data_IF_439056848998
#
_entry.id   IF_439056848998
#
_cell.length_a   1.000
_cell.length_b   1.000
_cell.length_c   1.000
_cell.angle_alpha   90.00
_cell.angle_beta   90.00
_cell.angle_gamma   90.00
#
_symmetry.space_group_name_H-M   'P 1'
#
loop_
_entity.id
_entity.type
_entity.pdbx_description
1 polymer ?
#
# COMPACT_ATOMS: atom_id res chain seq x y z
N UNK A 1 6.77 14.69 54.38
CA UNK A 1 6.35 13.64 54.19
C UNK A 1 6.62 13.62 52.50
N UNK A 2 7.49 12.96 52.06
CA UNK A 2 7.55 12.85 50.29
C UNK A 2 6.63 11.05 50.55
N UNK A 3 5.76 11.38 49.71
CA UNK A 3 4.47 10.17 49.07
C UNK A 3 5.34 9.32 48.06
N UNK A 4 6.30 8.49 48.33
CA UNK A 4 6.80 7.52 47.08
C UNK A 4 5.46 7.10 46.44
N UNK A 5 5.17 7.71 45.15
CA UNK A 5 4.21 6.72 44.01
C UNK A 5 4.64 5.52 44.01
N UNK A 6 4.31 4.30 44.34
CA UNK A 6 4.72 3.28 43.82
C UNK A 6 4.29 2.94 42.27
N UNK A 7 5.33 2.64 41.26
CA UNK A 7 4.22 2.47 39.98
C UNK A 7 3.23 1.07 39.88
N UNK A 8 2.23 1.72 39.82
CA UNK A 8 0.93 0.76 39.29
C UNK A 8 1.56 -0.32 38.47
N UNK A 9 1.60 -1.66 39.23
CA UNK A 9 1.38 -2.90 38.61
C UNK A 9 0.77 -2.92 37.14
N UNK A 10 1.05 -2.64 36.00
CA UNK A 10 0.51 -2.73 34.68
C UNK A 10 -0.15 -4.51 34.77
N UNK A 11 -1.32 -4.28 34.61
CA UNK A 11 -2.02 -5.30 34.16
C UNK A 11 -1.75 -6.31 33.10
N UNK A 12 -1.55 -7.61 33.00
CA UNK A 12 -1.32 -8.19 31.84
C UNK A 12 -1.91 -7.97 30.16
N UNK A 13 -0.70 -7.41 29.91
CA UNK A 13 -0.56 -6.66 28.60
C UNK A 13 -1.59 -7.68 27.41
N UNK A 14 -2.77 -7.00 27.50
CA UNK A 14 -3.36 -7.30 26.01
C UNK A 14 -2.63 -7.92 24.86
N UNK A 15 -2.72 -9.00 24.23
CA UNK A 15 -2.40 -9.42 22.99
C UNK A 15 -2.65 -8.60 21.70
N UNK A 16 -1.54 -8.25 21.03
CA UNK A 16 -1.91 -7.28 19.88
C UNK A 16 -2.48 -8.14 18.60
N UNK A 17 -3.08 -9.38 18.94
CA UNK A 17 -4.25 -9.84 18.38
C UNK A 17 -5.61 -9.36 18.79
N UNK A 18 -6.08 -9.23 19.82
CA UNK A 18 -6.71 -8.75 20.40
C UNK A 18 -7.58 -6.59 20.83
N UNK A 19 -5.86 -6.32 20.25
CA UNK A 19 -5.66 -5.05 20.16
C UNK A 19 -6.55 -4.72 18.95
N UNK A 20 -5.95 -5.74 17.81
CA UNK A 20 -6.35 -5.44 16.31
C UNK A 20 -8.17 -5.49 16.22
N UNK A 21 -8.55 -6.46 16.87
CA UNK A 21 -9.82 -7.03 16.68
C UNK A 21 -10.49 -5.95 17.59
N UNK A 22 -10.07 -5.65 18.89
CA UNK A 22 -11.30 -4.13 19.30
C UNK A 22 -11.19 -3.23 18.55
N UNK A 23 -9.95 -2.68 17.38
CA UNK A 23 -10.04 -1.90 16.90
C UNK A 23 -10.96 -1.57 15.80
N UNK A 24 -10.93 -2.72 14.90
CA UNK A 24 -11.49 -3.10 13.89
C UNK A 24 -12.79 -3.43 14.27
N UNK A 25 -13.81 -3.71 15.99
CA UNK A 25 -15.05 -3.64 16.20
C UNK A 25 -15.43 -2.26 16.20
N UNK A 26 -14.63 -1.58 16.45
CA UNK A 26 -14.99 0.02 16.38
C UNK A 26 -15.58 0.69 14.85
N UNK A 27 -14.74 0.42 13.87
CA UNK A 27 -15.15 0.64 12.08
C UNK A 27 -14.58 -0.43 11.70
N UNK A 28 -15.47 -0.99 11.33
CA UNK A 28 -14.66 -2.49 10.56
C UNK A 28 -14.76 -2.20 9.07
N UNK A 29 -14.94 -1.25 8.69
CA UNK A 29 -14.77 -0.87 6.85
C UNK A 29 -13.73 0.03 6.69
N UNK A 30 -13.16 0.91 7.79
CA UNK A 30 -12.19 1.38 7.33
C UNK A 30 -10.77 0.94 8.13
N UNK A 31 -9.82 1.76 7.51
CA UNK A 31 -8.30 1.77 8.10
C UNK A 31 -8.29 2.20 9.45
N UNK A 32 -7.57 1.15 10.10
CA UNK A 32 -7.44 1.14 11.78
C UNK A 32 -6.47 2.68 12.06
N UNK A 33 -6.82 3.83 12.78
CA UNK A 33 -6.68 4.84 12.65
C UNK A 33 -5.12 4.54 13.50
N UNK A 34 -4.02 5.53 12.38
CA UNK A 34 -2.88 5.51 12.66
C UNK A 34 -2.08 4.17 12.80
N UNK A 35 -2.40 3.24 12.18
CA UNK A 35 -2.17 1.93 11.88
C UNK A 35 -2.63 1.27 13.29
N UNK A 36 -3.50 1.43 13.98
CA UNK A 36 -3.78 0.70 15.56
C UNK A 36 -2.29 1.00 16.59
N UNK A 37 -1.82 2.57 16.57
CA UNK A 37 -0.65 2.62 17.05
C UNK A 37 -1.81 3.53 18.08
N UNK A 38 -1.22 3.59 19.69
CA UNK A 38 -0.12 3.06 20.42
C UNK A 38 -0.38 1.21 20.32
N UNK A 39 0.79 0.81 20.15
CA UNK A 39 0.66 -0.62 20.32
C UNK A 39 0.64 -0.90 21.94
N UNK A 40 0.17 -2.18 22.47
CA UNK A 40 0.17 -2.57 23.51
C UNK A 40 1.66 -2.77 24.27
N UNK A 41 2.37 -3.17 23.47
CA UNK A 41 4.24 -3.40 23.69
C UNK A 41 4.90 -2.02 23.44
N UNK A 42 4.63 -0.66 23.13
CA UNK A 42 5.08 0.26 22.88
C UNK A 42 6.42 0.96 23.97
N UNK A 43 6.02 0.59 25.03
CA UNK A 43 6.56 1.42 26.28
C UNK A 43 7.73 -0.08 25.81
N UNK A 44 7.69 -1.19 26.15
CA UNK A 44 8.58 -2.26 25.87
C UNK A 44 9.54 -1.93 25.12
N UNK A 45 8.94 -1.80 23.79
CA UNK A 45 9.83 -1.58 22.43
C UNK A 45 10.74 -0.23 22.50
N UNK A 46 10.39 0.51 23.02
CA UNK A 46 10.76 1.74 23.13
C UNK A 46 12.38 1.71 23.80
N UNK A 47 12.15 0.95 25.16
CA UNK A 47 13.02 0.83 25.56
C UNK A 47 14.03 0.04 24.96
N UNK A 48 13.88 -0.97 24.27
CA UNK A 48 14.72 -1.70 23.51
C UNK A 48 15.50 -1.11 22.39
N UNK A 49 15.00 -0.49 21.78
CA UNK A 49 14.92 0.63 20.32
C UNK A 49 16.36 1.58 21.28
N UNK A 50 16.61 1.61 22.10
CA UNK A 50 17.78 2.92 22.66
C UNK A 50 19.10 1.82 22.96
N UNK A 51 18.99 0.44 22.61
CA UNK A 51 20.27 0.01 22.40
C UNK A 51 21.05 0.03 21.94
N UNK A 52 22.50 -0.19 21.36
CA UNK A 52 23.07 0.57 20.17
C UNK A 52 23.18 -0.84 18.88
N UNK A 53 22.07 -0.73 18.11
CA UNK A 53 22.03 -1.82 17.37
C UNK A 53 23.66 -1.91 16.77
N UNK A 54 24.23 -2.81 17.12
CA UNK A 54 25.72 -3.71 16.28
C UNK A 54 25.12 -3.86 15.05
N UNK A 55 25.66 -2.92 13.67
CA UNK A 55 26.23 -2.54 12.31
C UNK A 55 25.90 -4.51 11.92
N UNK A 56 24.44 -5.50 11.92
CA UNK A 56 24.85 -6.69 11.26
C UNK A 56 24.61 -6.86 10.42
N UNK A 57 25.45 -7.78 9.28
CA UNK A 57 25.40 -7.52 8.07
C UNK A 57 23.91 -8.18 7.93
N UNK A 58 23.51 -7.52 6.82
CA UNK A 58 21.96 -8.02 6.24
C UNK A 58 21.70 -9.13 5.92
N UNK A 59 22.96 -10.38 5.57
CA UNK A 59 23.04 -11.33 5.11
C UNK A 59 22.76 -12.55 6.56
N UNK A 60 23.21 -11.83 7.59
CA UNK A 60 22.74 -12.41 8.77
C UNK A 60 21.30 -12.36 9.65
N UNK A 61 20.69 -11.40 9.53
CA UNK A 61 19.26 -11.02 9.51
C UNK A 61 18.06 -12.07 9.75
N UNK A 62 17.67 -12.20 11.00
CA UNK A 62 17.04 -13.65 11.23
C UNK A 62 17.75 -14.66 11.61
N UNK A 63 18.95 -14.61 11.65
CA UNK A 63 19.81 -16.33 12.01
C UNK A 63 19.99 -16.16 13.44
N UNK A 64 19.63 -15.40 14.75
CA UNK A 64 19.07 -15.52 15.71
C UNK A 64 17.78 -15.95 16.09
N UNK A 65 16.79 -15.47 15.41
CA UNK A 65 15.68 -16.57 15.77
C UNK A 65 15.08 -17.75 14.93
N UNK A 66 16.03 -18.14 13.93
CA UNK A 66 16.09 -19.05 13.43
C UNK A 66 16.93 -20.36 14.45
N UNK A 67 17.88 -19.58 15.31
CA UNK A 67 18.36 -20.90 16.29
C UNK A 67 17.82 -20.73 17.56
N UNK A 68 16.71 -19.70 17.98
CA UNK A 68 15.97 -20.15 18.84
C UNK A 68 14.73 -21.03 18.18
N UNK A 69 14.45 -21.07 17.22
CA UNK A 69 13.45 -21.68 16.74
C UNK A 69 13.73 -23.18 16.82
N UNK A 70 14.55 -23.22 16.21
CA UNK A 70 15.78 -24.81 16.44
C UNK A 70 15.99 -25.32 17.82
N UNK A 71 16.27 -24.89 18.77
CA UNK A 71 16.21 -24.98 19.86
C UNK A 71 15.00 -25.42 20.20
N UNK A 72 14.14 -24.81 19.76
CA UNK A 72 12.63 -24.89 20.42
C UNK A 72 12.20 -26.01 20.02
N UNK A 73 11.82 -26.29 18.75
CA UNK A 73 11.53 -27.42 17.79
C UNK A 73 12.19 -28.50 18.09
N UNK A 74 13.72 -28.37 18.21
CA UNK A 74 14.51 -29.72 18.88
C UNK A 74 14.13 -30.52 19.94
N UNK A 75 13.39 -29.73 21.27
CA UNK A 75 12.53 -30.70 22.05
C UNK A 75 11.01 -31.22 21.84
N UNK A 76 10.97 -32.04 22.24
CA UNK A 76 9.57 -33.06 21.60
C UNK A 76 8.69 -32.26 22.55
N UNK A 77 8.53 -31.88 24.06
CA UNK A 77 7.72 -31.30 25.09
C UNK A 77 7.65 -29.82 24.95
N UNK A 78 8.47 -29.43 24.11
CA UNK A 78 8.31 -27.52 24.22
C UNK A 78 6.98 -27.43 23.56
N UNK A 79 6.81 -25.66 24.39
CA UNK A 79 5.43 -24.54 24.45
C UNK A 79 5.46 -24.23 23.63
N UNK A 80 4.45 -23.66 23.02
CA UNK A 80 4.96 -22.23 22.43
C UNK A 80 4.72 -21.14 23.24
N UNK A 81 4.06 -20.90 24.38
CA UNK A 81 4.59 -20.19 25.24
C UNK A 81 5.96 -19.50 26.14
N UNK A 82 6.70 -20.68 25.73
CA UNK A 82 8.36 -20.91 26.13
C UNK A 82 9.17 -19.39 25.16
N UNK A 83 8.03 -19.05 23.86
CA UNK A 83 8.88 -18.68 22.97
C UNK A 83 7.97 -17.13 23.11
N UNK A 84 7.41 -16.67 24.22
CA UNK A 84 6.22 -15.74 24.27
C UNK A 84 7.31 -14.33 23.98
N UNK A 85 8.70 -14.41 24.96
CA UNK A 85 9.83 -13.66 25.36
C UNK A 85 10.95 -14.10 24.74
N UNK A 86 11.00 -14.76 23.95
CA UNK A 86 12.64 -15.69 23.11
C UNK A 86 13.22 -14.55 22.41
N UNK A 87 12.39 -13.88 21.85
CA UNK A 87 12.60 -13.26 20.32
C UNK A 87 13.06 -10.95 20.90
N UNK A 88 12.75 -11.36 22.16
CA UNK A 88 13.17 -10.01 22.77
C UNK A 88 14.12 -8.88 22.56
N UNK A 89 15.28 -9.75 21.87
CA UNK A 89 16.66 -9.20 21.80
C UNK A 89 16.93 -9.46 20.20
N UNK A 90 16.31 -10.11 20.06
CA UNK A 90 16.62 -10.67 18.48
C UNK A 90 16.24 -9.25 17.42
N UNK A 91 16.83 -9.22 16.20
CA UNK A 91 16.57 -8.66 15.08
C UNK A 91 15.57 -9.41 14.13
N UNK A 92 14.12 -9.18 14.76
CA UNK A 92 13.24 -10.12 14.03
C UNK A 92 12.62 -9.00 12.80
N UNK A 93 13.07 -9.69 11.73
CA UNK A 93 12.41 -9.47 10.05
C UNK A 93 11.45 -9.00 10.28
N UNK A 94 10.30 -7.98 9.40
CA UNK A 94 9.03 -8.50 9.10
C UNK A 94 8.54 -8.43 7.85
N UNK A 95 9.72 -8.97 6.91
CA UNK A 95 9.29 -9.41 5.55
C UNK A 95 9.90 -10.94 5.30
N UNK A 96 9.62 -11.51 4.75
CA UNK A 96 10.10 -13.05 4.14
C UNK A 96 11.88 -13.03 4.78
N UNK A 97 11.72 -14.06 5.28
CA UNK A 97 13.25 -14.27 6.13
C UNK A 97 13.64 -16.13 5.10
N UNK A 98 14.73 -16.20 4.45
CA UNK A 98 15.14 -17.62 3.93
C UNK A 98 15.49 -18.07 5.48
N UNK A 99 15.99 -17.64 6.50
CA UNK A 99 16.97 -18.57 7.49
C UNK A 99 15.58 -18.83 8.33
N UNK A 100 14.48 -17.98 8.82
CA UNK A 100 13.15 -18.74 9.49
C UNK A 100 12.35 -19.98 9.32
N UNK A 101 12.32 -19.05 7.40
CA UNK A 101 11.36 -20.33 6.84
C UNK A 101 12.59 -21.67 6.69
N UNK A 102 13.58 -21.62 6.62
CA UNK A 102 14.68 -23.02 6.66
C UNK A 102 14.28 -23.89 8.21
N UNK A 103 14.10 -22.83 8.93
CA UNK A 103 14.33 -23.72 10.64
C UNK A 103 12.52 -23.67 10.61
N UNK A 104 11.53 -23.11 10.17
CA UNK A 104 10.37 -23.77 10.40
C UNK A 104 10.09 -25.48 9.77
N UNK A 105 10.58 -25.25 8.24
CA UNK A 105 10.98 -26.58 7.10
C UNK A 105 11.80 -27.56 7.65
N UNK A 106 12.62 -27.60 8.58
CA UNK A 106 13.07 -28.53 9.53
C UNK A 106 12.13 -29.26 10.24
N UNK A 107 11.09 -28.27 11.03
CA UNK A 107 10.51 -29.12 12.05
C UNK A 107 9.12 -29.70 12.15
N UNK A 108 8.63 -30.39 12.32
CA UNK A 108 7.25 -31.07 12.25
C UNK A 108 5.79 -30.37 12.04
N UNK A 109 5.76 -30.38 10.47
CA UNK A 109 4.36 -29.27 9.99
C UNK A 109 3.51 -28.37 10.99
N UNK A 110 2.72 -29.61 11.65
CA UNK A 110 1.98 -29.26 12.49
C UNK A 110 1.92 -28.47 14.05
N UNK A 111 3.09 -28.86 14.35
CA UNK A 111 4.05 -27.81 15.54
C UNK A 111 4.42 -26.80 15.46
N UNK A 112 4.73 -26.42 13.68
CA UNK A 112 5.57 -25.42 13.15
C UNK A 112 4.20 -24.47 13.65
N UNK A 113 2.83 -24.65 12.42
CA UNK A 113 1.15 -24.44 12.63
C UNK A 113 0.68 -23.88 13.83
N UNK A 114 0.84 -25.13 14.92
CA UNK A 114 0.55 -24.73 16.26
C UNK A 114 1.34 -23.43 17.13
N UNK A 115 2.52 -23.49 17.17
CA UNK A 115 3.34 -22.64 17.50
C UNK A 115 3.04 -21.00 16.81
N UNK A 116 2.86 -21.07 15.29
CA UNK A 116 2.64 -19.94 15.17
C UNK A 116 0.93 -19.36 15.27
N UNK A 117 0.32 -20.29 15.33
CA UNK A 117 -1.08 -19.79 15.67
C UNK A 117 -0.72 -18.93 17.30
N UNK A 118 -0.62 -19.82 18.26
CA UNK A 118 -0.34 -19.13 19.30
C UNK A 118 0.34 -18.11 19.88
N UNK A 119 1.42 -17.70 18.87
CA UNK A 119 2.40 -16.48 19.30
C UNK A 119 0.99 -15.20 18.38
N UNK A 120 0.70 -15.70 17.15
CA UNK A 120 -0.15 -14.61 16.86
C UNK A 120 -1.21 -14.01 17.83
N UNK A 121 -1.96 -14.95 18.27
CA UNK A 121 -3.07 -14.86 19.25
C UNK A 121 -2.66 -14.26 20.78
N UNK A 122 -1.63 -15.14 21.23
CA UNK A 122 -1.57 -14.87 22.45
C UNK A 122 -0.06 -13.52 23.30
N UNK A 123 0.64 -13.39 22.29
CA UNK A 123 1.51 -12.69 22.50
C UNK A 123 1.55 -10.82 22.16
N UNK A 124 1.39 -10.21 23.82
CA UNK A 124 1.66 -9.15 23.55
C UNK A 124 2.72 -8.64 23.00
N UNK A 125 3.99 -9.26 22.61
CA UNK A 125 5.18 -8.66 22.30
C UNK A 125 5.38 -8.88 20.63
N UNK A 126 5.47 -7.39 19.91
CA UNK A 126 5.15 -7.73 18.23
C UNK A 126 6.63 -8.68 17.86
N UNK A 127 7.76 -8.94 18.01
CA UNK A 127 8.45 -9.57 17.42
C UNK A 127 8.43 -10.44 17.49
N UNK A 128 7.52 -11.37 18.81
CA UNK A 128 7.26 -12.48 18.79
C UNK A 128 5.53 -13.07 17.82
N UNK A 129 4.71 -12.12 18.21
CA UNK A 129 3.93 -11.79 17.27
C UNK A 129 4.22 -11.77 14.93
N UNK A 130 5.53 -11.20 15.05
CA UNK A 130 5.71 -11.66 13.99
C UNK A 130 6.54 -12.46 13.37
N UNK A 131 7.36 -12.87 14.50
CA UNK A 131 7.44 -14.58 14.57
C UNK A 131 6.17 -15.85 13.90
N UNK A 132 5.55 -15.70 14.82
CA UNK A 132 4.18 -16.14 14.48
C UNK A 132 3.63 -16.24 13.23
N UNK A 133 3.85 -15.33 12.96
CA UNK A 133 3.26 -14.85 11.58
C UNK A 133 3.91 -15.12 10.58
N UNK A 134 5.57 -15.10 10.71
CA UNK A 134 6.77 -15.69 9.88
C UNK A 134 6.44 -17.60 9.67
N UNK A 135 6.02 -18.11 10.73
CA UNK A 135 5.70 -19.07 10.76
C UNK A 135 4.67 -19.72 10.41
N UNK A 136 3.47 -18.72 10.01
CA UNK A 136 2.11 -19.31 9.54
C UNK A 136 2.58 -18.98 8.01
N UNK A 137 2.89 -18.05 7.50
CA UNK A 137 3.30 -18.06 6.46
C UNK A 137 4.54 -19.13 5.51
N UNK A 138 4.88 -20.10 6.41
CA UNK A 138 5.72 -21.24 5.79
C UNK A 138 4.65 -22.34 5.20
N UNK A 139 2.97 -22.53 5.54
CA UNK A 139 2.41 -22.67 6.00
C UNK A 139 0.87 -22.33 4.77
N UNK A 140 -0.05 -23.36 3.84
CA UNK A 140 -0.87 -22.87 3.56
C UNK A 140 -2.52 -23.15 3.93
N UNK A 141 -2.96 -23.27 4.77
CA UNK A 141 -3.84 -23.56 5.60
C UNK A 141 -4.72 -22.50 5.62
N UNK A 142 -6.06 -22.87 5.22
CA UNK A 142 -7.18 -21.98 4.92
C UNK A 142 -7.76 -21.39 6.45
N UNK A 143 -7.97 -22.42 7.20
CA UNK A 143 -8.72 -21.88 8.67
C UNK A 143 -7.47 -21.04 9.26
N UNK A 144 -6.59 -20.81 8.82
CA UNK A 144 -5.20 -19.69 9.68
C UNK A 144 -6.48 -18.09 8.96
N UNK A 145 -6.57 -18.14 7.73
CA UNK A 145 -7.00 -16.88 7.13
C UNK A 145 -7.51 -15.91 8.27
N UNK A 146 -8.50 -15.98 8.67
CA UNK A 146 -9.19 -14.80 9.60
C UNK A 146 -8.03 -14.28 10.78
N UNK A 147 -7.46 -15.09 11.10
CA UNK A 147 -6.46 -14.87 12.21
C UNK A 147 -5.57 -14.01 11.72
N UNK A 148 -4.87 -14.36 10.61
CA UNK A 148 -4.04 -13.51 9.96
C UNK A 148 -4.39 -11.97 9.21
N UNK A 149 -6.17 -12.37 8.63
CA UNK A 149 -6.37 -11.01 8.34
C UNK A 149 -5.98 -9.95 9.80
N UNK A 150 -6.67 -10.30 10.62
CA UNK A 150 -6.86 -9.36 11.87
C UNK A 150 -5.77 -8.92 12.44
N UNK A 151 -4.73 -9.85 12.38
CA UNK A 151 -3.15 -9.17 12.75
C UNK A 151 -2.49 -8.24 11.95
N UNK A 152 -3.16 -8.50 10.57
CA UNK A 152 -2.87 -7.54 9.47
C UNK A 152 -3.61 -6.47 9.33
N UNK A 153 -4.19 -5.92 10.03
CA UNK A 153 -4.79 -4.93 9.98
C UNK A 153 -3.94 -3.67 11.21
N UNK A 154 -2.96 -4.24 11.59
CA UNK A 154 -1.62 -3.40 12.01
C UNK A 154 -0.78 -3.22 11.02
N UNK A 155 -1.22 -2.77 9.82
CA UNK A 155 -0.62 -3.33 8.42
C UNK A 155 0.86 -2.87 8.24
N UNK A 156 1.25 -1.60 9.06
CA UNK A 156 2.87 -1.34 8.81
C UNK A 156 3.59 -2.58 9.38
N UNK A 157 3.15 -3.00 10.42
CA UNK A 157 4.15 -4.05 11.09
C UNK A 157 4.16 -5.47 10.64
N UNK A 158 3.29 -5.91 10.52
CA UNK A 158 2.28 -7.08 10.04
C UNK A 158 1.94 -7.35 8.36
N UNK A 159 2.04 -6.55 7.67
CA UNK A 159 1.38 -6.50 6.13
C UNK A 159 2.03 -6.93 5.41
N UNK A 160 3.33 -7.04 5.39
CA UNK A 160 4.61 -7.84 5.01
C UNK A 160 4.50 -9.49 5.01
N UNK A 161 4.19 -9.93 5.87
CA UNK A 161 4.03 -11.21 6.44
C UNK A 161 2.90 -12.12 6.15
N UNK A 162 2.10 -10.85 6.43
CA UNK A 162 0.47 -11.25 6.86
C UNK A 162 0.24 -11.70 4.73
N UNK A 163 0.45 -10.99 4.04
CA UNK A 163 0.08 -10.50 2.63
C UNK A 163 0.65 -11.65 1.53
N UNK A 164 2.06 -11.90 2.05
CA UNK A 164 2.76 -13.61 1.50
C UNK A 164 2.17 -14.82 1.74
N UNK A 165 1.51 -14.70 3.63
CA UNK A 165 0.83 -15.73 3.82
C UNK A 165 -0.37 -15.76 3.03
N UNK A 166 -1.24 -14.66 3.23
CA UNK A 166 -2.64 -14.86 2.44
C UNK A 166 -2.52 -15.18 1.01
N UNK A 167 -1.04 -15.23 -0.13
CA UNK A 167 -0.96 -15.07 -1.29
C UNK A 167 -0.85 -16.44 -1.32
N UNK A 168 -0.62 -16.83 -0.23
CA UNK A 168 -0.06 -18.60 -0.52
C UNK A 168 -1.41 -19.57 -0.21
N UNK A 169 -2.66 -19.32 0.36
CA UNK A 169 -3.67 -19.93 0.29
C UNK A 169 -4.65 -19.58 0.02
N UNK A 170 -5.21 -21.09 -0.62
CA UNK A 170 -6.74 -20.77 -1.40
C UNK A 170 -8.08 -19.79 -0.43
N UNK A 171 -8.64 -19.24 -1.07
CA UNK A 171 -9.22 -18.22 -0.75
C UNK A 171 -8.03 -16.55 -0.54
N UNK A 172 -6.94 -16.72 -0.57
CA UNK A 172 -6.14 -15.65 -0.15
C UNK A 172 -6.72 -14.50 -1.25
N UNK A 173 -6.78 -14.30 -2.15
CA UNK A 173 -7.10 -13.20 -2.85
C UNK A 173 -8.19 -12.72 -2.45
N UNK A 174 -9.91 -13.27 -1.90
CA UNK A 174 -10.42 -12.76 -1.34
C UNK A 174 -10.58 -12.16 -0.13
N UNK A 175 -9.28 -12.55 0.92
CA UNK A 175 -8.71 -11.95 1.80
C UNK A 175 -8.06 -10.81 1.80
N UNK A 176 -7.27 -10.58 0.63
CA UNK A 176 -6.23 -9.85 0.20
C UNK A 176 -7.30 -8.63 -0.12
N UNK A 177 -8.21 -9.01 -0.65
CA UNK A 177 -9.31 -7.93 -0.76
C UNK A 177 -9.86 -7.09 0.11
N UNK A 178 -10.57 -7.97 0.71
CA UNK A 178 -11.00 -7.55 2.41
C UNK A 178 -9.64 -6.45 3.01
N UNK A 179 -8.71 -6.79 2.62
CA UNK A 179 -7.44 -6.30 3.60
C UNK A 179 -7.40 -4.85 2.65
N UNK A 180 -7.32 -5.02 1.25
CA UNK A 180 -7.08 -4.14 0.81
C UNK A 180 -8.39 -2.69 0.99
N UNK A 181 -9.13 -2.52 1.33
CA UNK A 181 -10.16 -1.89 1.65
C UNK A 181 -9.96 -1.71 3.20
N UNK A 182 -9.25 -1.96 4.16
CA UNK A 182 -9.09 -1.96 5.27
C UNK A 182 -7.78 -1.04 5.95
N UNK A 183 -6.70 -1.00 5.05
CA UNK A 183 -5.54 -0.72 5.28
C UNK A 183 -4.88 0.22 4.22
N UNK A 184 -4.21 0.94 4.82
CA UNK A 184 -3.47 2.43 4.06
C UNK A 184 -2.13 2.53 4.49
N UNK A 185 -1.76 3.23 3.95
CA UNK A 185 0.00 3.76 3.69
C UNK A 185 1.15 2.58 3.00
N UNK A 186 1.88 1.80 3.93
CA UNK A 186 2.66 0.98 3.64
C UNK A 186 1.67 -0.37 3.89
N UNK A 187 0.78 -0.49 4.54
CA UNK A 187 0.09 -2.15 4.54
C UNK A 187 -1.02 -2.21 3.20
N UNK A 188 -1.06 -1.34 2.61
CA UNK A 188 -1.59 -0.69 1.78
C UNK A 188 -0.85 -1.67 0.04
N UNK A 189 0.59 -0.88 0.56
CA UNK A 189 1.70 -1.59 -1.09
C UNK A 189 1.52 -2.80 -0.92
N UNK A 190 1.82 -3.08 0.38
CA UNK A 190 1.92 -4.83 0.47
C UNK A 190 0.80 -5.77 0.63
N UNK A 191 -0.43 -5.15 0.44
CA UNK A 191 -1.01 -6.15 -0.10
C UNK A 191 -1.82 -6.21 -1.44
N UNK A 192 -1.61 -4.64 -1.81
CA UNK A 192 -1.83 -4.55 -3.71
C UNK A 192 -0.87 -5.03 -4.15
N UNK A 193 0.36 -5.36 -3.99
CA UNK A 193 1.47 -6.14 -4.45
C UNK A 193 1.38 -7.39 -4.56
N UNK A 194 1.08 -7.67 -3.23
CA UNK A 194 0.70 -9.70 -3.38
C UNK A 194 -0.68 -9.62 -4.12
N UNK A 195 -1.53 -8.70 -4.55
CA UNK A 195 -2.54 -9.38 -5.34
C UNK A 195 -2.17 -8.88 -6.61
N UNK A 196 -1.40 -8.12 -7.33
CA UNK A 196 -0.71 -8.10 -8.44
C UNK A 196 -0.02 -9.65 -8.66
N UNK A 197 0.57 -9.98 -7.85
CA UNK A 197 1.65 -11.25 -7.65
C UNK A 197 1.27 -12.36 -8.08
N UNK A 198 -0.08 -12.09 -7.77
CA UNK A 198 -1.20 -13.91 -8.22
C UNK A 198 -1.95 -13.69 -9.51
N UNK A 199 -1.62 -12.42 -10.16
CA UNK A 199 -2.21 -12.32 -11.30
C UNK A 199 -3.51 -12.38 -11.53
N UNK A 200 -4.46 -12.58 -10.24
CA UNK A 200 -6.04 -12.75 -10.06
C UNK A 200 -6.32 -12.23 -10.62
N UNK A 201 -7.22 -12.73 -11.64
CA UNK A 201 -8.70 -12.74 -12.33
C UNK A 201 -9.82 -11.66 -11.96
N UNK A 202 -10.33 -12.40 -10.52
CA UNK A 202 -11.29 -11.69 -9.95
C UNK A 202 -11.05 -10.40 -8.94
N UNK A 203 -9.66 -10.32 -8.49
CA UNK A 203 -9.38 -8.75 -7.90
C UNK A 203 -8.79 -8.07 -9.46
N UNK A 204 -9.11 -8.02 -10.68
CA UNK A 204 -8.80 -7.16 -11.40
C UNK A 204 -9.63 -6.15 -11.65
N UNK A 205 -10.54 -6.29 -11.83
CA UNK A 205 -11.62 -5.57 -11.39
C UNK A 205 -11.81 -4.36 -10.33
N UNK A 206 -11.53 -4.51 -9.50
CA UNK A 206 -11.55 -3.76 -7.80
C UNK A 206 -9.98 -3.43 -8.53
N UNK A 207 -8.97 -3.79 -8.86
CA UNK A 207 -7.61 -3.18 -8.99
C UNK A 207 -7.50 -1.92 -9.96
N UNK A 208 -8.50 -2.00 -10.67
CA UNK A 208 -8.58 -1.43 -11.76
C UNK A 208 -9.60 0.01 -11.71
N UNK A 209 -10.07 -0.13 -10.61
CA UNK A 209 -10.92 0.55 -9.82
C UNK A 209 -10.69 1.43 -8.34
N UNK A 210 -9.93 1.02 -7.60
CA UNK A 210 -9.63 1.29 -6.27
C UNK A 210 -8.77 0.64 -5.98
N UNK A 211 -7.55 0.28 -6.60
CA UNK A 211 -6.36 0.00 -5.90
C UNK A 211 -5.53 1.59 -5.44
N UNK A 212 -5.52 2.48 -5.86
CA UNK A 212 -5.12 4.13 -5.44
C UNK A 212 -5.95 4.75 -4.41
N UNK A 213 -5.59 5.19 -3.74
CA UNK A 213 -6.56 5.84 -2.53
C UNK A 213 -6.16 7.35 -2.41
N UNK A 214 -4.66 7.70 -3.54
CA UNK A 214 -4.18 9.06 -3.36
C UNK A 214 -3.43 9.40 -2.49
N UNK A 215 -2.98 8.41 -1.80
CA UNK A 215 -1.90 8.57 -1.00
C UNK A 215 -0.60 8.22 -2.23
N UNK A 216 0.72 9.20 -1.51
CA UNK A 216 1.79 9.41 -2.63
C UNK A 216 2.50 7.93 -2.35
N UNK A 217 2.34 7.18 -1.69
CA UNK A 217 3.04 5.68 -1.57
C UNK A 217 2.43 4.65 -2.99
N UNK A 218 1.52 5.23 -3.13
CA UNK A 218 0.88 4.52 -4.30
C UNK A 218 1.41 4.69 -5.50
N UNK A 219 2.63 5.19 -5.71
CA UNK A 219 4.05 5.30 -6.46
C UNK A 219 4.45 4.17 -6.91
N UNK A 220 4.62 3.42 -5.87
CA UNK A 220 5.27 1.89 -5.54
C UNK A 220 4.59 0.96 -6.24
N UNK A 221 3.14 1.16 -6.59
CA UNK A 221 2.05 -0.37 -7.30
C UNK A 221 1.42 0.07 -8.40
N UNK A 222 1.81 1.51 -9.02
CA UNK A 222 0.86 1.92 -10.05
C UNK A 222 0.72 1.09 -10.93
N UNK A 223 2.05 1.62 -11.50
CA UNK A 223 2.17 0.63 -12.55
C UNK A 223 2.56 -0.73 -12.67
N UNK A 224 2.50 -1.30 -11.63
CA UNK A 224 1.96 -3.13 -11.50
C UNK A 224 0.74 -2.90 -11.58
N UNK A 225 0.14 -2.22 -11.09
CA UNK A 225 -1.83 -2.63 -11.43
C UNK A 225 -2.22 -2.52 -12.66
N UNK A 226 -1.30 -1.57 -13.58
CA UNK A 226 -2.05 -1.08 -14.80
C UNK A 226 -1.16 -2.35 -15.23
N UNK A 227 -0.18 -3.17 -15.22
CA UNK A 227 0.29 -4.46 -16.03
C UNK A 227 -0.43 -5.45 -15.30
N UNK A 228 -0.64 -5.53 -14.72
CA UNK A 228 -0.85 -7.19 -13.77
C UNK A 228 -2.57 -7.04 -14.15
N UNK A 229 -3.33 -5.80 -13.91
CA UNK A 229 -4.81 -5.74 -14.28
C UNK A 229 -4.79 -5.51 -15.78
N UNK A 230 -4.30 -5.89 -16.83
CA UNK A 230 -4.04 -5.66 -18.30
C UNK A 230 -4.75 -3.71 -18.73
N UNK A 231 -4.80 -2.88 -17.58
CA UNK A 231 -5.20 -1.37 -17.93
C UNK A 231 -5.74 -1.50 -19.84
N UNK A 232 -4.71 -1.85 -20.34
CA UNK A 232 -4.67 -1.18 -21.91
C UNK A 232 -5.72 -2.06 -22.54
N UNK A 233 -6.12 -3.20 -22.05
CA UNK A 233 -7.50 -3.79 -22.51
C UNK A 233 -8.88 -3.15 -21.94
N UNK A 234 -8.34 -3.15 -20.59
CA UNK A 234 -10.01 -2.56 -19.81
C UNK A 234 -10.61 -1.22 -20.43
N UNK A 235 -9.29 -0.12 -20.73
CA UNK A 235 -10.24 1.14 -20.77
C UNK A 235 -10.47 1.28 -22.23
N UNK A 236 -9.75 0.26 -23.38
CA UNK A 236 -10.00 0.16 -25.07
C UNK A 236 -11.31 -0.50 -24.80
N UNK A 237 -11.83 -1.28 -23.73
CA UNK A 237 -13.28 -2.41 -24.00
C UNK A 237 -14.14 -1.74 -23.74
N UNK A 238 -15.18 -2.53 -24.62
CA UNK A 238 -16.34 -1.96 -24.17
C UNK A 238 -17.50 -1.74 -22.83
N UNK A 239 -16.50 -2.29 -21.94
CA UNK A 239 -16.97 -2.27 -20.48
C UNK A 239 -16.88 -1.05 -19.61
N UNK A 240 -16.47 -0.07 -20.77
CA UNK A 240 -15.70 1.30 -20.04
C UNK A 240 -16.59 2.10 -18.90
N UNK A 241 -16.72 1.97 -17.66
CA UNK A 241 -17.15 3.21 -16.98
C UNK A 241 -16.80 4.29 -16.12
N UNK A 242 -17.34 5.37 -15.54
CA UNK A 242 -16.72 6.57 -15.07
C UNK A 242 -15.33 5.89 -14.30
N UNK A 243 -15.39 5.37 -13.52
CA UNK A 243 -14.63 4.58 -11.96
C UNK A 243 -13.45 4.25 -12.74
N UNK A 244 -13.76 3.51 -14.15
CA UNK A 244 -12.69 3.14 -14.62
C UNK A 244 -11.57 4.23 -15.31
N UNK A 245 -11.86 4.83 -15.88
CA UNK A 245 -11.15 6.48 -16.81
C UNK A 245 -11.06 7.56 -15.36
N UNK A 246 -11.62 7.29 -14.41
CA UNK A 246 -11.17 8.37 -13.53
C UNK A 246 -9.66 7.61 -12.82
N UNK A 247 -10.20 6.21 -12.72
CA UNK A 247 -8.68 5.58 -12.01
C UNK A 247 -7.69 5.21 -12.86
N UNK A 248 -8.30 5.18 -14.36
CA UNK A 248 -6.85 5.54 -15.24
C UNK A 248 -6.27 6.40 -15.04
N UNK A 249 -6.99 7.67 -15.21
CA UNK A 249 -6.36 9.12 -14.97
C UNK A 249 -5.17 9.33 -13.98
N UNK A 250 -5.99 8.49 -12.65
CA UNK A 250 -5.29 8.91 -11.33
C UNK A 250 -4.08 7.85 -11.58
N UNK A 251 -3.56 6.19 -12.43
CA UNK A 251 -2.70 5.59 -12.28
C UNK A 251 -1.91 6.28 -13.51
N UNK A 252 -1.98 6.95 -14.88
CA UNK A 252 -0.95 7.79 -15.36
C UNK A 252 -0.65 8.61 -14.47
N UNK A 253 -1.21 9.91 -14.11
CA UNK A 253 -0.97 10.90 -12.98
C UNK A 253 0.28 10.30 -12.38
N UNK A 254 0.00 9.06 -11.13
CA UNK A 254 0.65 8.69 -10.56
C UNK A 254 2.18 7.82 -11.15
N UNK A 255 2.16 6.99 -12.50
CA UNK A 255 2.76 7.02 -13.25
C UNK A 255 3.92 7.77 -13.62
N UNK A 256 3.29 9.41 -13.90
CA UNK A 256 4.16 10.06 -14.46
C UNK A 256 4.94 11.06 -13.43
N UNK A 257 4.40 10.79 -12.01
CA UNK A 257 5.41 11.18 -11.16
C UNK A 257 6.23 10.50 -9.91
N UNK A 258 5.90 9.43 -10.11
CA UNK A 258 6.92 8.26 -9.14
C UNK A 258 8.09 8.35 -9.56
N UNK A 259 8.64 9.24 -9.92
CA UNK A 259 10.05 8.56 -10.54
C UNK A 259 10.63 8.21 -9.07
N UNK A 260 11.66 7.02 -9.39
CA UNK A 260 12.59 6.69 -7.93
C UNK A 260 11.35 5.66 -7.14
N UNK A 261 10.30 5.86 -7.61
CA UNK A 261 9.95 4.36 -6.48
C UNK A 261 9.11 3.75 -6.72
N UNK A 262 8.40 3.78 -8.51
CA UNK A 262 8.00 2.50 -8.73
C UNK A 262 8.14 2.77 -10.81
N UNK A 263 7.30 1.81 -11.21
CA UNK A 263 7.27 2.03 -12.72
C UNK A 263 6.56 3.23 -13.12
N UNK A 264 7.22 4.04 -13.90
CA UNK A 264 6.54 5.16 -14.78
C UNK A 264 6.60 5.01 -15.80
N UNK A 265 5.86 5.73 -17.07
CA UNK A 265 5.09 5.97 -17.89
C UNK A 265 6.07 5.68 -18.95
N UNK A 266 7.40 5.72 -19.03
CA UNK A 266 8.59 5.45 -20.16
C UNK A 266 8.73 3.97 -20.00
N UNK A 267 8.15 3.46 -18.65
CA UNK A 267 8.62 2.11 -18.04
C UNK A 267 7.26 1.20 -18.52
N UNK A 268 5.87 1.46 -19.43
CA UNK A 268 4.82 1.00 -19.18
C UNK A 268 4.61 0.78 -20.95
N UNK A 269 4.97 0.13 -21.48
CA UNK A 269 4.73 -0.47 -23.11
C UNK A 269 3.77 0.25 -23.66
N UNK A 270 2.14 -0.50 -22.47
CA UNK A 270 0.99 0.39 -23.16
C UNK A 270 0.81 1.90 -23.29
N UNK A 271 1.81 2.41 -22.38
CA UNK A 271 1.46 4.54 -22.00
C UNK A 271 0.39 4.78 -23.21
N UNK A 272 1.41 5.25 -24.29
CA UNK A 272 0.43 5.86 -25.45
C UNK A 272 -0.54 5.31 -25.98
N UNK A 273 -1.08 3.83 -25.93
CA UNK A 273 -2.64 3.59 -26.39
C UNK A 273 -3.33 3.85 -25.32
N UNK A 274 -3.27 3.65 -24.06
CA UNK A 274 -3.90 4.24 -22.55
C UNK A 274 -3.91 5.68 -22.61
N UNK A 275 -2.33 6.35 -23.03
CA UNK A 275 -3.12 7.92 -22.55
C UNK A 275 -3.92 8.60 -23.91
N UNK A 276 -4.40 7.88 -25.11
CA UNK A 276 -4.99 8.12 -26.05
C UNK A 276 -6.57 7.45 -25.59
N UNK A 277 -6.53 6.19 -25.60
CA UNK A 277 -7.90 5.72 -25.05
C UNK A 277 -8.76 6.83 -24.02
N UNK A 278 -7.58 7.28 -22.47
CA UNK A 278 -8.11 7.90 -21.55
C UNK A 278 -8.75 8.96 -21.98
N UNK A 279 -8.42 9.78 -22.80
CA UNK A 279 -8.23 11.08 -23.48
C UNK A 279 -9.72 11.37 -24.34
N UNK A 280 -9.85 10.14 -25.18
CA UNK A 280 -10.92 9.81 -25.72
C UNK A 280 -12.20 9.77 -24.90
N UNK A 281 -12.34 9.00 -23.64
CA UNK A 281 -13.10 8.25 -22.78
C UNK A 281 -13.42 10.15 -21.99
N UNK A 282 -12.54 10.56 -21.46
CA UNK A 282 -12.53 11.94 -20.45
C UNK A 282 -13.40 12.95 -21.55
N UNK A 283 -13.13 13.18 -23.15
CA UNK A 283 -13.95 14.48 -23.62
C UNK A 283 -15.81 13.86 -23.49
N UNK A 284 -15.70 13.16 -23.28
CA UNK A 284 -16.91 12.35 -23.16
C UNK A 284 -17.77 12.53 -21.60
N UNK A 285 -17.13 12.60 -20.25
CA UNK A 285 -17.56 12.29 -18.78
C UNK A 285 -17.56 14.01 -18.47
N UNK A 286 -18.45 13.71 -17.53
CA UNK A 286 -18.91 15.05 -17.22
C UNK A 286 -17.64 15.43 -16.29
N UNK A 287 -17.65 16.93 -16.42
CA UNK A 287 -15.99 17.51 -15.83
C UNK A 287 -16.39 17.30 -14.33
N UNK A 288 -15.26 17.41 -13.64
CA UNK A 288 -15.19 17.78 -12.30
C UNK A 288 -13.79 18.10 -11.77
N UNK A 289 -13.58 18.66 -10.85
CA UNK A 289 -12.24 19.34 -10.74
C UNK A 289 -11.24 18.39 -10.37
N UNK A 290 -11.32 17.12 -9.75
CA UNK A 290 -10.20 15.50 -10.12
C UNK A 290 -10.04 15.15 -11.31
N UNK A 291 -11.18 15.27 -12.14
CA UNK A 291 -10.80 14.89 -13.53
C UNK A 291 -9.88 15.92 -14.61
N UNK A 292 -10.11 17.10 -13.83
CA UNK A 292 -9.58 18.42 -14.11
C UNK A 292 -8.22 18.40 -13.90
N UNK A 293 -7.63 18.13 -13.04
CA UNK A 293 -6.57 18.15 -12.23
C UNK A 293 -5.73 17.23 -12.63
N UNK A 294 -5.97 15.99 -12.66
CA UNK A 294 -5.54 14.40 -13.35
C UNK A 294 -5.09 14.50 -14.90
N UNK A 295 -5.92 15.37 -15.42
CA UNK A 295 -5.51 15.59 -17.05
C UNK A 295 -4.74 16.67 -17.01
N UNK A 296 -4.62 17.68 -16.55
CA UNK A 296 -3.59 18.76 -16.58
C UNK A 296 -2.31 18.05 -15.91
N UNK A 297 -2.23 17.54 -14.65
CA UNK A 297 -0.70 17.20 -14.75
C UNK A 297 -0.13 16.03 -15.28
N UNK A 298 -1.00 15.22 -16.28
CA UNK A 298 -0.86 14.16 -17.32
C UNK A 298 -0.10 15.11 -18.61
N UNK A 299 -1.22 16.17 -19.00
CA UNK A 299 -0.37 17.45 -20.15
C UNK A 299 0.73 18.15 -19.70
N UNK A 300 1.11 18.24 -18.60
CA UNK A 300 1.92 19.00 -17.65
C UNK A 300 3.21 18.02 -18.43
N UNK A 301 2.80 16.82 -17.44
CA UNK A 301 3.89 16.21 -17.95
C UNK A 301 4.27 15.46 -19.57
N UNK A 302 3.82 15.53 -20.20
CA UNK A 302 3.78 15.05 -21.58
C UNK A 302 4.58 16.29 -22.43
N UNK A 303 4.12 17.31 -21.68
CA UNK A 303 5.05 18.69 -22.02
C UNK A 303 6.32 19.34 -21.68
N UNK A 304 6.47 18.74 -20.37
CA UNK A 304 7.67 19.12 -19.24
C UNK A 304 8.84 18.13 -20.27
N UNK A 305 8.38 16.77 -20.13
CA UNK A 305 9.05 15.73 -20.45
C UNK A 305 9.91 15.46 -22.10
N UNK A 306 10.85 14.73 -22.34
CA UNK A 306 11.15 14.15 -23.58
C UNK A 306 9.89 13.33 -23.87
N UNK A 307 9.60 12.75 -25.25
CA UNK A 307 8.62 11.92 -25.47
C UNK A 307 9.60 10.74 -25.03
N UNK A 308 10.67 9.92 -25.31
CA UNK A 308 11.09 9.03 -24.26
C UNK A 308 10.86 8.62 -22.85
N UNK A 309 10.91 10.01 -22.11
CA UNK A 309 10.29 9.86 -20.90
C UNK A 309 8.74 9.53 -20.50
N UNK A 310 8.21 9.73 -21.53
CA UNK A 310 6.69 9.51 -21.73
C UNK A 310 6.43 8.30 -22.19
N UNK A 311 7.20 7.50 -22.92
CA UNK A 311 6.96 5.82 -23.54
C UNK A 311 6.38 6.39 -24.66
N UNK A 312 6.26 7.91 -25.40
CA UNK A 312 5.87 8.01 -27.08
C UNK A 312 6.93 8.50 -27.60
N UNK A 313 6.85 8.45 -29.30
CA UNK A 313 7.10 9.31 -29.95
C UNK A 313 6.92 10.85 -30.03
N UNK A 314 7.56 11.21 -30.34
CA UNK A 314 7.65 12.87 -30.76
C UNK A 314 5.84 13.44 -31.03
N UNK A 315 5.54 12.49 -32.38
CA UNK A 315 4.24 12.76 -32.80
C UNK A 315 2.88 12.76 -31.88
N UNK A 316 3.26 11.43 -31.15
CA UNK A 316 2.25 10.95 -30.25
C UNK A 316 2.03 11.54 -29.65
N UNK A 317 3.15 12.25 -28.52
CA UNK A 317 3.32 12.84 -27.07
C UNK A 317 2.21 14.25 -27.82
N UNK A 318 3.05 15.20 -29.11
CA UNK A 318 2.43 16.52 -29.45
C UNK A 318 0.78 16.16 -30.24
N UNK A 319 0.58 15.16 -30.11
CA UNK A 319 -0.81 15.07 -30.04
C UNK A 319 -2.11 14.38 -28.98
N UNK A 320 -1.18 13.84 -28.14
CA UNK A 320 -2.20 13.99 -26.56
C UNK A 320 -2.17 15.12 -26.29
N UNK A 321 -0.92 15.81 -26.05
CA UNK A 321 -1.26 17.19 -25.46
C UNK A 321 -1.75 17.48 -26.04
N UNK A 322 -1.92 17.88 -27.23
CA UNK A 322 -3.34 18.64 -28.00
C UNK A 322 -4.79 18.42 -27.52
N UNK A 323 -4.58 17.09 -27.73
CA UNK A 323 -5.68 16.35 -27.25
C UNK A 323 -6.39 16.56 -25.55
N UNK A 324 -5.84 16.50 -24.77
CA UNK A 324 -5.77 16.69 -23.84
C UNK A 324 -6.43 18.39 -23.10
N UNK A 325 -5.47 18.99 -23.88
CA UNK A 325 -5.67 20.97 -23.67
C UNK A 325 -7.03 21.46 -24.39
N UNK A 326 -7.33 20.57 -25.38
CA UNK A 326 -8.84 20.81 -26.15
C UNK A 326 -9.84 20.16 -25.50
N UNK A 327 -9.84 18.96 -24.20
CA UNK A 327 -10.54 19.31 -23.19
C UNK A 327 -10.64 19.60 -22.35
N UNK A 328 -9.94 20.27 -21.51
CA UNK A 328 -8.99 21.24 -20.53
C UNK A 328 -9.49 22.75 -20.62
N UNK A 329 -9.49 23.03 -21.65
CA UNK A 329 -9.83 24.19 -22.40
C UNK A 329 -11.29 24.66 -22.92
N UNK A 330 -12.16 23.17 -22.73
CA UNK A 330 -13.94 23.48 -22.90
C UNK A 330 -14.70 24.73 -21.72
N UNK A 331 -15.20 25.32 -21.99
CA UNK A 331 -15.83 26.22 -21.14
C UNK A 331 -16.62 25.41 -19.97
N UNK A 332 -17.30 24.45 -20.14
CA UNK A 332 -17.86 23.17 -18.99
C UNK A 332 -16.99 23.00 -18.34
N UNK A 333 -15.69 22.76 -18.65
CA UNK A 333 -14.73 22.05 -17.87
C UNK A 333 -13.64 23.49 -16.86
N UNK A 334 -13.81 24.24 -17.40
CA UNK A 334 -13.32 25.36 -17.24
C UNK A 334 -14.06 26.12 -15.82
N UNK A 335 -15.93 25.68 -16.14
CA UNK A 335 -16.43 26.46 -15.34
C UNK A 335 -16.50 25.07 -14.25
N UNK A 336 -16.57 24.19 -14.12
CA UNK A 336 -16.30 23.34 -13.36
C UNK A 336 -15.12 22.86 -12.32
N UNK A 337 -14.01 23.35 -12.86
CA UNK A 337 -12.71 23.59 -11.98
C UNK A 337 -12.68 25.25 -10.95
N UNK A 338 -13.13 26.54 -11.87
CA UNK A 338 -13.44 27.31 -10.70
C UNK A 338 -14.31 27.63 -10.27
N UNK A 339 -15.34 26.61 -9.89
CA UNK A 339 -16.64 26.35 -8.99
C UNK A 339 -15.94 25.12 -8.02
N UNK A 340 -14.92 24.15 -7.97
CA UNK A 340 -14.43 23.68 -7.03
C UNK A 340 -12.60 24.08 -6.51
N UNK A 341 -12.67 25.34 -7.43
CA UNK A 341 -11.38 26.00 -6.33
C UNK A 341 -11.59 26.24 -5.06
N UNK A 342 -10.39 26.15 -4.31
CA UNK A 342 -10.15 26.82 -2.86
C UNK A 342 -8.78 27.73 -2.87
N UNK A 343 -9.23 28.60 -2.42
CA UNK A 343 -7.96 29.32 -2.62
C UNK A 343 -6.98 29.53 -1.23
N UNK A 344 -7.51 28.86 -0.78
CA UNK A 344 -6.63 28.79 1.07
C UNK A 344 -5.75 27.13 0.81
N UNK A 345 -6.49 26.32 -0.06
CA UNK A 345 -5.80 25.40 -0.50
C UNK A 345 -4.41 25.49 -1.31
N UNK A 346 -3.16 25.05 -0.51
CA UNK A 346 -1.84 25.13 -0.81
C UNK A 346 -1.65 24.35 -2.12
N UNK A 347 -2.42 23.28 -2.50
CA UNK A 347 -2.55 22.21 -3.28
C UNK A 347 -2.74 23.35 -4.77
N UNK A 348 -3.80 24.19 -5.03
CA UNK A 348 -4.14 24.68 -5.98
C UNK A 348 -3.45 26.04 -5.93
N UNK A 349 -2.96 26.62 -4.92
CA UNK A 349 -1.71 27.75 -5.19
C UNK A 349 -0.48 27.11 -6.22
N UNK A 350 -0.05 25.81 -5.72
CA UNK A 350 0.91 25.67 -6.31
C UNK A 350 0.54 24.77 -7.87
N UNK A 351 -0.83 24.38 -8.15
CA UNK A 351 -1.24 24.06 -9.46
C UNK A 351 -1.23 24.89 -10.41
N UNK A 352 -2.10 26.24 -9.82
CA UNK A 352 -1.82 27.57 -10.60
C UNK A 352 -0.36 27.99 -10.91
N UNK A 353 0.37 28.13 -10.17
CA UNK A 353 1.56 28.59 -10.13
C UNK A 353 2.40 27.76 -11.27
N UNK A 354 2.36 26.44 -11.43
CA UNK A 354 3.24 25.13 -11.91
C UNK A 354 2.33 24.61 -12.84
N UNK A 355 1.60 23.60 -12.72
CA UNK A 355 1.08 22.92 -14.07
C UNK A 355 -0.04 23.91 -15.11
N UNK A 356 -0.75 24.47 -14.52
CA UNK A 356 -1.71 25.28 -15.09
C UNK A 356 -0.97 26.86 -15.87
N UNK A 357 0.12 27.20 -15.18
CA UNK A 357 0.93 28.21 -15.96
C UNK A 357 1.44 28.07 -17.11
N UNK A 358 2.43 26.94 -17.68
CA UNK A 358 2.63 26.10 -18.25
C UNK A 358 2.18 25.80 -19.16
N UNK A 359 1.13 25.05 -18.99
CA UNK A 359 0.24 25.08 -20.02
C UNK A 359 -0.63 26.30 -20.47
N UNK A 360 -0.52 27.17 -20.02
CA UNK A 360 -1.97 28.42 -20.31
C UNK A 360 -2.99 27.81 -20.16
N UNK A 361 -3.36 27.47 -19.36
CA UNK A 361 -4.50 26.93 -19.17
C UNK A 361 -6.04 28.13 -18.53
N UNK A 362 -6.59 27.96 -20.20
CA UNK A 362 -7.81 29.11 -19.80
C UNK A 362 -8.70 29.19 -18.57
N UNK A 363 -8.89 28.61 -17.72
CA UNK A 363 -9.20 28.55 -16.62
C UNK A 363 -8.83 29.29 -15.26
N UNK A 364 -7.41 29.18 -15.72
CA UNK A 364 -6.69 30.13 -14.68
C UNK A 364 -6.02 31.38 -15.11
N UNK A 365 -6.11 31.62 -16.20
CA UNK A 365 -5.70 33.26 -17.18
C UNK A 365 -6.18 34.55 -16.81
N UNK A 366 -7.76 34.32 -16.43
CA UNK A 366 -8.44 35.11 -16.17
C UNK A 366 -8.96 35.12 -14.89
N UNK A 367 -7.83 34.76 -14.11
CA UNK A 367 -8.05 34.67 -12.35
C UNK A 367 -6.59 35.81 -12.04
N UNK A 368 -5.23 35.61 -12.71
CA UNK A 368 -4.32 36.13 -13.00
C UNK A 368 -4.64 37.67 -13.67
N UNK A 369 -5.59 38.23 -14.43
CA UNK A 369 -5.39 39.39 -15.13
C UNK A 369 -6.55 40.32 -14.10
N UNK A 370 -7.14 40.10 -13.12
CA UNK A 370 -7.86 40.87 -12.17
C UNK A 370 -7.47 41.81 -11.36
N UNK A 371 -6.00 41.77 -11.40
CA UNK A 371 -5.34 42.88 -10.83
C UNK A 371 -4.31 44.13 -11.37
N UNK A 372 -5.22 44.67 -12.35
CA UNK A 372 -4.23 45.51 -12.54
C UNK A 372 -5.53 47.07 -12.46
#
# INVERSE_FOLDING_TARGET
MSVTTEPESLGPQAALFEHALRLHQQDPDSPLPRDGEPYPDDELHRCRRQRPLTRKDQRLRGVDVAAILDMHFGKADAQPSELADAFCEADVPIHHNEHIAAAALRAHRQRVRQTGRWLVRHSPDRCSTTVGLALLATDWAEEDIPLIQTIALLSHRFGPLAAEALRRRRGGEEALLWLAQRVAGWGRVYVIEALCQQGAYASRRWLLRHACDGDYLNGYFAGRVATAAHLHEAITGAETDDDLVDHTGRLLKIMAGCGGMGMTLDHYPPAPHVLAAHVARLDRQTPTLSRYVDAAIIADHLTDKTPQQSGCTHEQRDHLVRQYLAVLDRQDWCDAVRAGLDADNDFFAWFASNPAARLHLRAFTDLMGGDR
#
